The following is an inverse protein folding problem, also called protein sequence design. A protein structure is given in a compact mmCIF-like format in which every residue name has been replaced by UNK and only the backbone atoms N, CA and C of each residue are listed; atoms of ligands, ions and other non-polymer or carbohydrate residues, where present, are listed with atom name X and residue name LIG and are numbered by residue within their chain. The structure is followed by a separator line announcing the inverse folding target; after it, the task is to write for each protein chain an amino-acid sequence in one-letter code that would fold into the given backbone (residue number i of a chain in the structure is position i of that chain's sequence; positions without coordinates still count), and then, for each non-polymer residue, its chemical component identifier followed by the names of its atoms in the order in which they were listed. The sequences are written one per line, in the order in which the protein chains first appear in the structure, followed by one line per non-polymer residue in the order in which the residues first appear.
data_IF_458573931371
#
_entry.id   IF_458573931371
#
_cell.length_a   1.000
_cell.length_b   1.000
_cell.length_c   1.000
_cell.angle_alpha   90.00
_cell.angle_beta   90.00
_cell.angle_gamma   90.00
#
_symmetry.space_group_name_H-M   'P 1'
#
loop_
_entity.id
_entity.type
_entity.pdbx_description
1 polymer ?
#
# COMPACT_ATOMS: atom_id res chain seq x y z
N UNK A 1 -14.56 -4.64 -2.63
CA UNK A 1 -14.07 -2.94 -2.20
C UNK A 1 -13.37 -2.17 -2.29
N UNK A 2 -11.84 -2.76 -2.51
CA UNK A 2 -10.54 -3.11 -1.87
C UNK A 2 -9.67 -1.75 -2.35
N UNK A 3 -10.19 -0.58 -1.91
CA UNK A 3 -10.02 1.10 -1.95
C UNK A 3 -9.86 1.55 -0.67
N UNK A 4 -9.03 2.80 -0.33
CA UNK A 4 -8.66 3.31 0.37
C UNK A 4 -9.50 4.62 -0.05
N UNK A 5 -10.19 5.66 0.65
CA UNK A 5 -10.84 6.61 0.17
C UNK A 5 -10.69 7.56 1.01
N UNK A 6 -9.89 8.90 0.38
CA UNK A 6 -9.59 10.33 1.23
C UNK A 6 -10.65 11.47 0.55
N UNK A 7 -11.67 11.66 1.53
CA UNK A 7 -12.67 13.18 1.31
C UNK A 7 -11.66 14.14 2.32
N UNK A 8 -12.01 15.36 2.04
CA UNK A 8 -11.83 16.71 3.05
C UNK A 8 -12.90 16.96 4.12
N UNK A 9 -12.65 17.85 4.67
CA UNK A 9 -13.48 18.07 5.87
C UNK A 9 -14.93 18.51 6.28
N UNK A 10 -15.41 18.79 4.20
CA UNK A 10 -16.69 18.72 4.14
C UNK A 10 -17.09 17.60 3.16
N UNK A 11 -16.64 16.39 3.18
CA UNK A 11 -16.89 15.55 2.46
C UNK A 11 -16.92 15.37 1.15
N UNK A 12 -16.58 16.03 0.41
CA UNK A 12 -15.42 16.15 -1.08
C UNK A 12 -14.36 14.68 -1.19
N UNK A 13 -14.50 14.04 -2.70
CA UNK A 13 -13.60 13.23 -3.20
C UNK A 13 -12.23 13.89 -3.14
N UNK A 14 -11.23 13.58 -2.50
CA UNK A 14 -10.33 14.02 -2.84
C UNK A 14 -9.43 13.16 -3.55
N UNK A 15 -9.48 11.48 -3.24
CA UNK A 15 -8.30 10.62 -4.11
C UNK A 15 -9.02 9.15 -3.77
N UNK A 16 -8.60 8.23 -4.17
CA UNK A 16 -8.96 6.96 -3.62
C UNK A 16 -7.11 6.06 -4.58
N UNK A 17 -6.54 5.21 -3.12
CA UNK A 17 -5.49 4.30 -3.61
C UNK A 17 -5.76 2.93 -3.58
N UNK A 18 -5.37 2.68 -4.43
CA UNK A 18 -5.88 0.77 -4.56
C UNK A 18 -4.54 -0.01 -4.01
N UNK A 19 -3.61 0.49 -3.25
CA UNK A 19 -2.62 -0.36 -2.66
C UNK A 19 -1.55 0.06 -3.59
N UNK A 20 -0.57 0.06 -2.99
CA UNK A 20 1.23 0.44 -3.48
C UNK A 20 1.96 -0.78 -3.13
N UNK A 21 1.64 -2.05 -2.26
CA UNK A 21 2.97 -2.80 -1.51
C UNK A 21 4.05 -3.20 -2.35
N UNK A 22 4.99 -3.91 -1.33
CA UNK A 22 5.97 -4.24 -1.90
C UNK A 22 6.38 -5.26 -1.07
N UNK A 23 7.37 -6.02 -1.42
CA UNK A 23 7.63 -7.54 -0.46
C UNK A 23 8.48 -6.66 0.89
N UNK A 24 7.26 -6.98 2.04
CA UNK A 24 8.14 -6.78 3.59
C UNK A 24 9.51 -7.19 3.38
N UNK A 25 9.95 -6.82 4.55
CA UNK A 25 11.49 -7.32 5.52
C UNK A 25 11.49 -9.03 5.63
N UNK A 26 9.68 -8.94 6.33
CA UNK A 26 9.37 -10.68 6.54
C UNK A 26 8.85 -11.24 5.33
N UNK A 27 7.89 -10.79 4.60
CA UNK A 27 7.46 -11.06 3.25
C UNK A 27 8.74 -11.83 2.24
N UNK A 28 10.05 -10.84 2.82
CA UNK A 28 11.19 -11.53 1.92
C UNK A 28 11.76 -12.85 2.38
N UNK A 29 12.05 -12.57 3.73
CA UNK A 29 12.96 -13.75 4.72
C UNK A 29 11.84 -15.19 4.28
N UNK A 30 10.58 -14.80 4.62
CA UNK A 30 9.50 -15.99 4.47
C UNK A 30 9.70 -16.75 3.11
N UNK A 31 9.85 -16.05 2.20
CA UNK A 31 10.13 -16.45 0.28
C UNK A 31 11.24 -17.03 0.00
N UNK A 32 12.02 -16.45 0.92
CA UNK A 32 13.68 -17.34 0.90
C UNK A 32 13.61 -18.63 1.70
N UNK A 33 12.53 -18.88 2.12
CA UNK A 33 12.64 -19.96 3.17
C UNK A 33 13.46 -21.39 2.17
N UNK A 34 11.98 -20.95 0.78
CA UNK A 34 11.97 -22.09 -0.24
C UNK A 34 12.18 -21.51 -1.36
N UNK A 35 13.55 -22.25 -2.57
CA UNK A 35 13.85 -22.10 -3.11
C UNK A 35 12.68 -21.93 -4.35
N UNK A 36 11.86 -22.82 -4.12
CA UNK A 36 10.73 -23.13 -5.20
C UNK A 36 9.55 -22.11 -4.80
N UNK A 37 9.40 -21.44 -4.11
CA UNK A 37 8.78 -20.37 -3.95
C UNK A 37 9.84 -18.50 -4.48
N UNK A 38 10.90 -18.47 -4.36
CA UNK A 38 11.85 -17.75 -5.33
C UNK A 38 11.59 -17.78 -7.06
N UNK A 39 11.67 -18.96 -7.23
CA UNK A 39 11.32 -19.43 -8.45
C UNK A 39 10.09 -19.09 -8.95
N UNK A 40 9.38 -19.47 -8.24
CA UNK A 40 7.11 -19.36 -8.72
C UNK A 40 7.18 -17.45 -8.90
N UNK A 41 7.99 -16.74 -7.68
CA UNK A 41 7.81 -15.75 -7.96
C UNK A 41 8.42 -14.83 -9.22
N UNK A 42 9.52 -15.50 -9.91
CA UNK A 42 10.07 -15.12 -10.87
C UNK A 42 9.59 -15.51 -12.21
N UNK A 43 8.37 -16.88 -12.28
CA UNK A 43 8.18 -16.98 -13.22
C UNK A 43 6.58 -16.39 -13.53
N UNK A 44 6.45 -15.86 -12.31
CA UNK A 44 4.74 -15.43 -12.44
C UNK A 44 4.58 -13.97 -13.15
N UNK A 45 4.10 -13.61 -14.56
CA UNK A 45 4.28 -12.52 -14.93
C UNK A 45 3.23 -11.48 -14.42
N UNK A 46 3.75 -10.48 -14.10
CA UNK A 46 3.01 -9.27 -13.28
C UNK A 46 2.60 -9.62 -12.28
N UNK A 47 3.18 -10.27 -11.50
CA UNK A 47 2.92 -10.66 -10.17
C UNK A 47 3.35 -9.37 -9.18
N UNK A 48 4.20 -8.67 -9.34
CA UNK A 48 4.72 -7.53 -8.58
C UNK A 48 3.41 -6.92 -8.34
N UNK A 49 2.88 -6.08 -9.59
CA UNK A 49 1.77 -5.07 -9.87
C UNK A 49 0.29 -5.68 -9.31
N UNK A 50 0.36 -6.92 -9.32
CA UNK A 50 -1.15 -7.65 -8.79
C UNK A 50 -0.83 -7.42 -7.31
N UNK A 51 0.54 -7.85 -6.57
CA UNK A 51 0.49 -7.78 -5.07
C UNK A 51 0.49 -6.30 -4.43
N UNK A 52 0.69 -5.46 -5.38
CA UNK A 52 0.84 -3.79 -5.16
C UNK A 52 -0.95 -3.32 -4.05
N UNK A 53 -1.70 -4.25 -5.27
CA UNK A 53 -3.24 -3.91 -4.80
C UNK A 53 -3.47 -4.66 -3.43
N UNK A 54 -4.67 -3.97 -3.09
CA UNK A 54 -5.40 -4.33 -1.84
C UNK A 54 -5.77 -5.54 -1.69
N UNK A 55 -6.25 -6.51 -0.71
CA UNK A 55 -6.48 -7.76 -1.40
C UNK A 55 -7.02 -8.42 0.24
N UNK A 56 -8.75 -7.52 0.45
CA UNK A 56 -9.21 -7.85 1.61
C UNK A 56 -8.86 -7.09 2.70
N UNK A 57 -8.86 -5.81 2.59
CA UNK A 57 -8.20 -4.62 3.23
C UNK A 57 -9.51 -4.88 4.70
N UNK A 58 -9.03 -5.09 5.90
CA UNK A 58 -10.40 -5.28 7.21
C UNK A 58 -10.25 -3.74 7.89
N UNK A 59 -9.25 -3.05 7.93
CA UNK A 59 -8.96 -1.86 9.13
C UNK A 59 -8.24 -0.63 8.09
N UNK A 60 -8.78 0.61 8.73
CA UNK A 60 -7.89 1.89 8.20
C UNK A 60 -7.42 2.71 9.47
N UNK A 61 -6.67 2.90 9.44
CA UNK A 61 -6.31 4.14 11.16
C UNK A 61 -5.37 4.68 10.33
N UNK A 62 -5.27 6.34 11.37
CA UNK A 62 -4.52 7.30 10.63
C UNK A 62 -3.70 7.95 12.16
N UNK A 63 -2.16 7.88 12.40
CA UNK A 63 -1.58 8.60 13.70
C UNK A 63 -1.95 10.33 13.58
N UNK A 64 -1.28 11.07 14.73
CA UNK A 64 -1.15 12.33 15.17
C UNK A 64 -0.02 12.68 13.87
N UNK A 65 0.99 11.84 13.07
CA UNK A 65 1.35 12.83 12.28
C UNK A 65 1.08 12.78 11.23
N UNK A 66 -0.27 11.78 10.35
CA UNK A 66 -1.20 12.08 9.48
C UNK A 66 -0.21 10.55 8.32
N UNK A 67 0.26 9.62 9.29
CA UNK A 67 0.22 8.11 8.67
C UNK A 67 -1.11 7.94 8.42
N UNK A 68 -1.56 6.81 7.23
CA UNK A 68 -2.44 6.00 7.04
C UNK A 68 -2.39 4.86 6.81
N UNK A 69 -2.26 4.04 8.11
CA UNK A 69 -2.17 2.22 8.35
C UNK A 69 -3.58 1.55 7.63
N UNK A 70 -3.19 0.42 6.47
CA UNK A 70 -4.61 -0.29 6.24
C UNK A 70 -3.88 -1.64 6.34
N UNK A 71 -5.02 -2.08 7.06
CA UNK A 71 -4.50 -3.59 7.39
C UNK A 71 -5.05 -4.60 6.26
N UNK A 72 -4.03 -5.45 5.74
CA UNK A 72 -4.46 -6.81 4.86
C UNK A 72 -4.32 -7.94 5.52
N UNK A 73 -5.05 -8.74 6.71
CA UNK A 73 -5.11 -10.18 6.53
C UNK A 73 -4.78 -11.10 6.00
N UNK A 74 -5.05 -10.97 4.91
CA UNK A 74 -5.22 -12.39 3.62
C UNK A 74 -3.50 -12.25 3.17
N UNK A 75 -3.27 -11.14 3.66
CA UNK A 75 -1.90 -11.40 3.17
C UNK A 75 -0.73 -10.94 3.94
N UNK A 76 -1.41 -11.01 5.46
CA UNK A 76 -0.54 -11.06 6.40
C UNK A 76 0.68 -9.54 6.35
N UNK A 77 -0.20 -8.50 5.87
CA UNK A 77 0.90 -6.87 6.02
C UNK A 77 -0.14 -5.93 6.17
N UNK A 78 0.63 -4.57 6.51
CA UNK A 78 0.00 -3.33 6.48
C UNK A 78 0.87 -2.55 5.69
N UNK A 79 -0.19 -1.80 5.09
CA UNK A 79 0.61 -0.44 4.11
C UNK A 79 0.14 -0.05 4.75
N UNK A 80 1.21 1.42 4.62
CA UNK A 80 1.35 3.02 5.51
C UNK A 80 1.90 3.61 4.38
N UNK A 81 0.72 4.91 4.07
CA UNK A 81 0.78 5.70 3.45
C UNK A 81 0.82 7.02 4.33
N UNK A 82 1.90 7.92 3.65
CA UNK A 82 1.96 9.27 4.04
C UNK A 82 1.62 10.34 2.86
N UNK A 83 1.17 11.38 3.56
CA UNK A 83 0.28 12.65 2.37
C UNK A 83 2.02 12.97 2.53
N UNK A 84 1.99 13.37 0.74
CA UNK A 84 3.22 14.42 0.52
C UNK A 84 2.79 15.76 1.09
N UNK A 85 3.36 16.51 1.31
CA UNK A 85 3.23 17.99 1.05
C UNK A 85 3.59 18.49 -0.61
N UNK A 86 2.64 19.33 -1.06
CA UNK A 86 2.91 19.09 -2.30
C UNK A 86 4.15 20.76 -1.90
N UNK A 87 5.44 20.30 -2.48
CA UNK A 87 6.54 21.25 -2.91
C UNK A 87 6.62 21.75 -3.62
N UNK A 88 5.79 23.37 -4.34
CA UNK A 88 6.03 23.82 -5.50
C UNK A 88 7.54 24.30 -5.57
N UNK A 89 8.58 24.32 -6.35
CA UNK A 89 9.51 24.87 -6.77
C UNK A 89 9.13 25.88 -7.18
N UNK A 90 8.81 27.18 -7.19
CA UNK A 90 8.38 28.02 -7.35
C UNK A 90 7.49 28.75 -6.62
N UNK A 91 8.08 29.89 -6.07
CA UNK A 91 7.94 31.07 -4.80
C UNK A 91 6.21 31.61 -5.67
N UNK A 92 5.65 32.66 -5.01
CA UNK A 92 4.65 33.27 -5.65
C UNK A 92 5.03 34.24 -6.69
N UNK A 93 3.86 34.23 -8.09
CA UNK A 93 4.55 35.14 -8.83
C UNK A 93 3.97 36.55 -8.33
#
# INVERSE_FOLDING_TARGET
NDRLQVFDADGTFMTKLLGEATLSKWGTERVNLDPSMVRGRLNAPGLEEREKRFHGPIAVEVDDDGHIFVVETSRQRLQVFRKQTAIFGGGPL
#
